data_IF_476409369612
#
_entry.id   IF_476409369612
#
_cell.length_a   1.000
_cell.length_b   1.000
_cell.length_c   1.000
_cell.angle_alpha   90.00
_cell.angle_beta   90.00
_cell.angle_gamma   90.00
#
_symmetry.space_group_name_H-M   'P 1'
#
loop_
_entity.id
_entity.type
_entity.pdbx_description
1 polymer ?
#
# COMPACT_ATOMS: atom_id res chain seq x y z
N UNK A 1 -49.69 58.65 60.77
CA UNK A 1 -48.57 57.02 61.23
C UNK A 1 -47.52 56.88 60.26
N UNK A 2 -46.91 56.81 61.03
CA UNK A 2 -45.18 56.81 60.85
C UNK A 2 -45.10 56.00 59.43
N UNK A 3 -44.30 56.33 58.30
CA UNK A 3 -42.78 55.63 58.41
C UNK A 3 -42.74 53.94 58.76
N UNK A 4 -42.36 53.30 57.31
CA UNK A 4 -41.39 52.99 57.38
C UNK A 4 -41.70 52.30 55.61
N UNK A 5 -40.50 52.29 54.75
CA UNK A 5 -40.02 51.85 53.68
C UNK A 5 -38.83 51.78 53.08
N UNK A 6 -38.24 51.15 53.77
CA UNK A 6 -36.41 50.86 53.38
C UNK A 6 -36.43 49.35 52.85
N UNK A 7 -35.71 49.91 51.72
CA UNK A 7 -34.72 49.29 50.73
C UNK A 7 -34.02 47.86 50.54
N UNK A 8 -33.79 47.56 49.25
CA UNK A 8 -32.88 46.17 48.83
C UNK A 8 -34.19 45.48 48.12
N UNK A 9 -34.20 44.91 47.06
CA UNK A 9 -32.83 44.45 46.30
C UNK A 9 -32.78 45.07 44.85
N UNK A 10 -31.21 44.78 44.57
CA UNK A 10 -30.91 45.16 43.22
C UNK A 10 -30.85 44.20 42.99
N UNK A 11 -31.33 43.48 41.27
CA UNK A 11 -31.05 42.38 40.80
C UNK A 11 -30.11 42.73 39.47
N UNK A 12 -29.00 42.71 39.63
CA UNK A 12 -27.83 43.04 38.56
C UNK A 12 -28.29 42.12 37.44
N UNK A 13 -28.66 42.46 36.58
CA UNK A 13 -28.86 40.99 35.25
C UNK A 13 -27.28 40.94 34.31
N UNK A 14 -26.56 40.09 35.54
CA UNK A 14 -25.16 39.38 34.44
C UNK A 14 -25.56 39.07 32.83
N UNK A 15 -25.46 39.86 31.91
CA UNK A 15 -25.26 39.45 30.31
C UNK A 15 -24.26 38.14 30.48
N UNK A 16 -24.26 36.92 30.42
CA UNK A 16 -23.33 36.28 30.12
C UNK A 16 -23.66 36.30 28.18
N UNK A 17 -22.09 36.26 27.65
CA UNK A 17 -22.47 36.00 26.12
C UNK A 17 -22.22 34.63 26.36
N UNK A 18 -23.23 34.08 25.61
CA UNK A 18 -23.77 32.95 24.93
C UNK A 18 -22.90 32.79 23.60
N UNK A 19 -21.41 32.16 23.99
CA UNK A 19 -20.10 31.10 23.07
C UNK A 19 -20.57 30.54 22.64
N UNK A 20 -21.63 30.69 20.98
CA UNK A 20 -21.58 29.48 20.02
C UNK A 20 -20.90 28.80 19.90
N UNK A 21 -20.28 27.76 20.34
CA UNK A 21 -19.17 26.82 19.85
C UNK A 21 -19.95 26.46 18.67
N UNK A 22 -19.53 26.61 17.39
CA UNK A 22 -19.71 26.33 16.40
C UNK A 22 -18.76 25.19 16.11
N UNK A 23 -19.75 23.18 16.41
CA UNK A 23 -19.01 22.75 15.96
C UNK A 23 -18.76 22.33 14.96
N UNK A 24 -17.35 22.30 14.70
CA UNK A 24 -16.66 22.51 13.43
C UNK A 24 -16.92 20.91 12.51
N UNK A 25 -17.83 20.11 12.68
CA UNK A 25 -18.15 18.72 12.09
C UNK A 25 -17.01 18.51 11.24
N UNK A 26 -16.03 17.88 11.70
CA UNK A 26 -15.28 17.19 10.34
C UNK A 26 -15.66 17.11 9.43
N UNK A 27 -15.38 17.72 8.44
CA UNK A 27 -15.72 17.29 6.82
C UNK A 27 -15.53 15.92 6.58
N UNK A 28 -16.58 14.85 6.33
CA UNK A 28 -16.12 13.55 5.69
C UNK A 28 -15.30 13.67 4.81
N UNK A 29 -13.90 13.39 4.91
CA UNK A 29 -13.31 13.39 2.91
C UNK A 29 -13.30 12.43 3.02
N UNK A 30 -13.98 12.48 1.56
CA UNK A 30 -14.02 11.39 0.77
C UNK A 30 -12.51 10.51 0.11
N UNK A 31 -12.27 9.62 0.95
CA UNK A 31 -11.13 9.07 -0.02
C UNK A 31 -11.22 8.59 -1.08
N UNK A 32 -10.64 8.64 -1.95
CA UNK A 32 -10.66 7.85 -3.47
C UNK A 32 -10.26 6.85 -3.19
N UNK A 33 -10.99 5.63 -3.06
CA UNK A 33 -10.81 4.12 -2.87
C UNK A 33 -10.11 3.81 -4.16
N UNK A 34 -8.89 3.27 -4.59
CA UNK A 34 -7.87 2.44 -5.14
C UNK A 34 -9.45 1.40 -6.11
N UNK A 35 -9.13 1.60 -7.44
CA UNK A 35 -10.09 0.44 -8.11
C UNK A 35 -9.15 -0.74 -8.35
N UNK A 36 -10.53 -1.97 -7.72
CA UNK A 36 -10.02 -3.35 -7.69
C UNK A 36 -10.29 -3.96 -9.26
N UNK A 37 -9.33 -4.50 -9.93
CA UNK A 37 -9.60 -4.83 -11.54
C UNK A 37 -9.54 -6.41 -11.58
N UNK A 38 -9.07 -6.74 -10.41
CA UNK A 38 -9.41 -8.34 -10.35
C UNK A 38 -9.25 -8.52 -8.90
N UNK A 39 -9.37 -10.20 -8.39
CA UNK A 39 -9.51 -11.15 -6.60
C UNK A 39 -8.85 -12.09 -7.09
N UNK A 40 -8.14 -12.25 -6.34
CA UNK A 40 -7.62 -13.76 -6.47
C UNK A 40 -6.85 -14.07 -4.66
N UNK A 41 -7.79 -15.40 -4.85
CA UNK A 41 -7.94 -16.30 -3.25
C UNK A 41 -8.35 -14.96 -2.26
N UNK A 42 -9.38 -14.17 -2.48
CA UNK A 42 -10.09 -13.18 -1.73
C UNK A 42 -9.13 -11.78 -1.25
N UNK A 43 -7.90 -11.89 -2.38
CA UNK A 43 -7.12 -10.54 -2.43
C UNK A 43 -7.79 -9.92 -3.05
N UNK A 44 -7.75 -8.66 -3.52
CA UNK A 44 -7.89 -7.81 -4.24
C UNK A 44 -6.41 -7.62 -5.14
N UNK A 45 -6.44 -7.86 -6.19
CA UNK A 45 -5.38 -6.68 -7.20
C UNK A 45 -6.08 -5.70 -7.40
N UNK A 46 -5.33 -4.40 -7.17
CA UNK A 46 -5.46 -3.05 -7.80
C UNK A 46 -4.81 -2.53 -8.87
N UNK A 47 -5.45 -1.69 -9.37
CA UNK A 47 -4.93 -0.76 -10.25
C UNK A 47 -3.74 -0.19 -10.99
N UNK A 48 -3.12 0.08 -9.35
CA UNK A 48 -1.71 0.41 -8.88
C UNK A 48 -0.94 -0.76 -9.40
N UNK A 49 -1.35 -2.06 -8.40
CA UNK A 49 -0.42 -2.94 -8.77
C UNK A 49 -0.30 -3.28 -10.82
N UNK A 50 -0.99 -3.08 -11.38
CA UNK A 50 -0.62 -3.55 -12.53
C UNK A 50 -0.14 -2.22 -13.35
N UNK A 51 -0.60 -1.18 -12.95
CA UNK A 51 0.21 -0.02 -13.62
C UNK A 51 1.70 -0.05 -12.84
N UNK A 52 1.97 -0.57 -11.93
CA UNK A 52 3.24 -0.56 -11.52
C UNK A 52 4.16 -1.76 -12.29
N UNK A 53 3.53 -2.91 -12.39
CA UNK A 53 4.15 -4.01 -13.39
C UNK A 53 4.18 -3.52 -14.33
N UNK A 54 3.33 -2.60 -15.26
CA UNK A 54 3.50 -2.31 -16.94
C UNK A 54 4.97 -0.98 -16.42
N UNK A 55 4.57 0.00 -15.91
CA UNK A 55 5.93 0.69 -15.62
C UNK A 55 7.32 0.05 -15.33
N UNK A 56 7.68 -0.74 -14.74
CA UNK A 56 8.80 -1.92 -13.86
C UNK A 56 9.31 -2.84 -15.21
N UNK A 57 8.22 -3.40 -15.66
CA UNK A 57 8.90 -4.19 -16.99
C UNK A 57 8.57 -3.97 -18.36
N UNK A 58 7.89 -2.77 -18.70
CA UNK A 58 7.65 -1.99 -19.61
C UNK A 58 6.71 -2.43 -20.40
N UNK A 59 5.96 -3.41 -20.06
CA UNK A 59 4.49 -3.96 -20.59
C UNK A 59 3.48 -2.79 -21.12
N UNK A 60 2.71 -2.86 -21.96
CA UNK A 60 2.27 -2.03 -22.73
C UNK A 60 0.83 -2.39 -22.52
N UNK A 61 0.29 -3.72 -22.54
CA UNK A 61 -0.72 -4.21 -22.92
C UNK A 61 -1.43 -4.60 -21.40
N UNK A 62 -2.66 -4.04 -21.18
CA UNK A 62 -3.03 -4.50 -19.67
C UNK A 62 -3.56 -5.63 -19.44
N UNK A 63 -3.85 -6.23 -20.53
CA UNK A 63 -4.98 -7.40 -19.88
C UNK A 63 -3.46 -8.58 -19.74
N UNK A 64 -2.06 -8.26 -20.64
CA UNK A 64 -0.87 -9.09 -20.36
C UNK A 64 -0.17 -8.99 -19.02
N UNK A 65 -0.23 -7.72 -18.71
CA UNK A 65 -0.19 -6.97 -17.61
C UNK A 65 -0.85 -7.27 -16.02
N UNK A 66 -1.97 -8.05 -16.40
CA UNK A 66 -2.93 -8.18 -15.42
C UNK A 66 -2.67 -9.47 -15.44
N UNK A 67 -2.34 -10.59 -16.17
CA UNK A 67 -2.16 -12.17 -16.67
C UNK A 67 -0.69 -12.43 -14.93
N UNK A 68 -0.18 -11.30 -15.87
CA UNK A 68 1.28 -11.59 -14.93
C UNK A 68 1.03 -10.91 -13.36
N UNK A 69 0.27 -10.16 -12.78
CA UNK A 69 0.22 -9.80 -11.63
C UNK A 69 -0.75 -11.04 -10.79
N UNK A 70 -1.68 -11.64 -11.75
CA UNK A 70 -2.23 -12.47 -11.26
C UNK A 70 -0.99 -14.00 -10.50
N UNK A 71 -0.27 -14.20 -11.65
CA UNK A 71 1.01 -14.83 -11.32
C UNK A 71 1.50 -15.05 -10.03
N UNK A 72 2.34 -13.94 -10.18
CA UNK A 72 2.67 -12.68 -8.70
C UNK A 72 2.08 -12.97 -7.38
N UNK A 73 0.45 -13.07 -7.56
CA UNK A 73 -0.21 -13.21 -6.34
C UNK A 73 -0.82 -14.48 -6.37
N UNK A 74 -0.81 -15.17 -6.68
CA UNK A 74 -1.34 -17.15 -6.59
C UNK A 74 0.20 -17.45 -6.14
N UNK A 75 1.57 -17.24 -6.35
CA UNK A 75 2.73 -18.09 -6.33
C UNK A 75 3.07 -17.01 -4.55
N UNK A 76 2.92 -16.11 -4.56
CA UNK A 76 3.37 -14.76 -3.99
C UNK A 76 2.22 -14.90 -2.44
N UNK A 77 1.22 -15.61 -2.53
CA UNK A 77 0.44 -16.33 -1.87
C UNK A 77 0.75 -17.49 -1.16
N UNK A 78 1.13 -18.03 -2.16
CA UNK A 78 1.61 -20.12 -1.34
C UNK A 78 3.08 -19.56 -0.92
N UNK A 79 3.61 -18.81 -1.30
CA UNK A 79 5.26 -18.48 -0.43
C UNK A 79 4.62 -18.12 0.40
N UNK A 80 3.85 -17.08 1.34
CA UNK A 80 3.27 -16.77 2.25
C UNK A 80 2.74 -17.97 3.42
N UNK A 81 1.49 -18.42 3.24
CA UNK A 81 1.43 -19.89 3.29
C UNK A 81 2.53 -20.93 3.65
N UNK A 82 3.71 -21.25 3.03
CA UNK A 82 4.97 -21.91 3.58
C UNK A 82 5.65 -21.54 4.03
N UNK A 83 5.37 -20.09 4.92
CA UNK A 83 6.22 -19.47 5.99
C UNK A 83 7.34 -18.32 5.19
N UNK A 84 7.29 -18.55 3.65
CA UNK A 84 8.16 -17.22 3.42
C UNK A 84 7.72 -16.08 4.27
N UNK A 85 8.64 -14.60 3.89
CA UNK A 85 8.73 -13.75 4.65
C UNK A 85 9.94 -12.92 4.01
N UNK A 86 9.31 -11.70 4.14
CA UNK A 86 10.39 -10.69 3.00
C UNK A 86 10.81 -9.61 4.58
N UNK A 87 11.80 -9.29 5.08
CA UNK A 87 12.04 -8.66 6.29
C UNK A 87 11.49 -7.09 6.09
N UNK A 88 10.88 -5.92 6.58
CA UNK A 88 10.49 -5.35 6.06
C UNK A 88 11.72 -4.04 5.95
N UNK A 89 12.99 -4.32 6.37
CA UNK A 89 14.32 -3.69 6.00
C UNK A 89 14.95 -4.19 5.14
N UNK A 90 14.34 -5.44 4.25
CA UNK A 90 15.07 -5.78 3.07
C UNK A 90 14.54 -5.08 1.96
N UNK A 91 12.82 -5.03 2.24
CA UNK A 91 12.11 -4.09 1.25
C UNK A 91 12.65 -2.73 1.34
N UNK A 92 13.25 -1.94 2.27
CA UNK A 92 13.93 -0.71 2.40
C UNK A 92 14.48 -0.61 1.32
N UNK A 93 15.58 -1.65 1.56
CA UNK A 93 17.00 -1.84 1.16
C UNK A 93 16.87 -1.86 -0.34
N UNK A 94 15.86 -3.22 -1.05
CA UNK A 94 15.47 -3.19 -2.30
C UNK A 94 14.93 -1.78 -3.32
N UNK A 95 14.41 -1.10 -2.49
CA UNK A 95 13.54 0.18 -2.71
C UNK A 95 14.91 1.31 -3.39
N UNK A 96 16.01 1.53 -1.66
CA UNK A 96 16.72 2.65 -2.36
C UNK A 96 17.75 2.15 -3.15
N UNK A 97 17.89 0.62 -3.30
CA UNK A 97 18.85 0.84 -4.35
C UNK A 97 18.36 0.82 -5.76
N UNK A 98 17.02 0.46 -6.30
CA UNK A 98 16.31 0.82 -7.41
C UNK A 98 16.71 2.55 -7.15
N UNK A 99 15.61 3.11 -6.43
CA UNK A 99 16.05 4.74 -6.36
C UNK A 99 17.70 4.98 -7.15
N UNK A 100 18.69 4.26 -5.99
CA UNK A 100 19.81 4.87 -6.85
C UNK A 100 20.81 4.29 -8.22
N UNK A 101 19.76 3.16 -8.47
CA UNK A 101 19.90 2.83 -10.16
C UNK A 101 19.66 3.70 -11.27
N UNK A 102 18.12 4.56 -11.06
CA UNK A 102 17.61 5.39 -11.62
C UNK A 102 18.09 6.94 -11.35
N UNK A 103 18.97 7.02 -10.74
CA UNK A 103 20.45 8.35 -9.76
C UNK A 103 18.96 9.44 -9.18
N UNK A 104 18.30 8.29 -8.18
CA UNK A 104 17.26 9.26 -7.79
C UNK A 104 17.63 9.08 -6.02
N UNK A 105 16.90 9.67 -5.04
CA UNK A 105 16.93 9.57 -3.70
C UNK A 105 15.25 8.51 -3.65
N UNK A 106 15.36 7.99 -2.30
CA UNK A 106 13.91 7.61 -2.05
C UNK A 106 12.76 8.70 -2.14
N UNK A 107 12.97 9.53 -1.48
CA UNK A 107 12.00 10.53 -1.58
C UNK A 107 11.39 10.81 -2.76
N UNK A 108 12.67 11.36 -3.86
CA UNK A 108 12.36 12.11 -5.20
C UNK A 108 11.51 10.56 -5.84
N UNK A 109 11.98 9.38 -5.58
CA UNK A 109 11.55 8.12 -6.46
C UNK A 109 9.74 8.24 -6.02
N UNK A 110 9.75 8.52 -4.83
CA UNK A 110 7.86 8.57 -4.00
C UNK A 110 7.15 9.70 -4.49
N UNK A 111 8.27 10.73 -4.73
CA UNK A 111 7.20 11.93 -5.60
C UNK A 111 7.05 11.98 -6.97
N UNK A 112 7.83 10.72 -7.91
CA UNK A 112 7.92 10.61 -9.07
C UNK A 112 6.26 9.49 -9.23
N UNK A 113 6.19 8.79 -8.26
CA UNK A 113 5.31 7.44 -8.45
C UNK A 113 4.04 8.34 -7.85
N UNK A 114 4.27 9.40 -6.87
CA UNK A 114 3.07 10.07 -6.58
C UNK A 114 2.58 10.92 -7.70
N UNK A 115 3.05 11.55 -8.57
CA UNK A 115 2.68 12.06 -10.34
C UNK A 115 2.12 11.13 -10.93
N UNK A 116 2.55 9.98 -10.91
CA UNK A 116 2.09 8.75 -11.61
C UNK A 116 0.31 8.28 -11.25
N UNK A 117 0.31 9.05 -10.23
CA UNK A 117 -1.07 8.14 -8.86
C UNK A 117 -0.78 6.76 -8.74
N UNK A 118 0.43 6.89 -8.37
CA UNK A 118 1.31 5.96 -8.06
C UNK A 118 1.76 5.68 -6.35
N UNK A 119 0.83 5.25 -4.96
CA UNK A 119 1.86 5.35 -3.69
C UNK A 119 2.89 4.85 -3.64
N UNK A 120 3.51 5.33 -2.58
CA UNK A 120 4.95 4.93 -1.80
C UNK A 120 4.45 3.53 -1.65
N UNK A 121 3.38 3.46 -0.59
CA UNK A 121 3.04 1.79 -0.31
C UNK A 121 2.48 1.19 -1.52
N UNK A 122 1.93 1.85 -2.13
CA UNK A 122 1.31 0.54 -3.08
C UNK A 122 2.75 0.27 -3.76
N UNK A 123 4.05 0.98 -4.04
CA UNK A 123 5.26 0.46 -4.40
C UNK A 123 5.91 -0.35 -3.49
N UNK A 124 6.02 -0.47 -2.30
CA UNK A 124 6.35 -1.14 -1.28
C UNK A 124 5.83 -2.49 -1.38
N UNK A 125 4.42 -2.58 -1.37
CA UNK A 125 3.89 -3.36 -1.41
C UNK A 125 4.17 -4.64 -2.49
N UNK A 126 4.23 -4.08 -3.59
CA UNK A 126 4.43 -4.48 -4.78
C UNK A 126 5.71 -5.28 -4.63
N UNK A 127 6.82 -4.36 -4.41
CA UNK A 127 8.07 -5.21 -4.94
C UNK A 127 7.80 -6.27 -3.26
N UNK A 128 7.81 -6.26 -1.91
CA UNK A 128 7.24 -7.31 -1.34
C UNK A 128 6.99 -8.38 -2.17
N UNK A 129 5.56 -8.73 -2.68
CA UNK A 129 4.96 -9.24 -3.29
C UNK A 129 5.72 -10.22 -4.70
N UNK A 130 6.11 -9.22 -5.06
CA UNK A 130 7.63 -9.58 -6.45
C UNK A 130 8.12 -10.43 -6.12
N UNK A 131 9.13 -9.76 -4.92
CA UNK A 131 10.05 -10.89 -4.21
C UNK A 131 9.84 -12.01 -3.61
N UNK A 132 8.61 -12.27 -3.28
CA UNK A 132 7.82 -13.26 -2.43
C UNK A 132 7.94 -14.49 -3.72
N UNK A 133 7.34 -13.57 -4.74
CA UNK A 133 7.30 -14.36 -6.41
C UNK A 133 8.46 -15.18 -6.20
N UNK A 134 9.50 -14.02 -6.66
CA UNK A 134 11.03 -14.70 -7.12
C UNK A 134 11.59 -15.51 -6.01
N UNK A 135 11.68 -15.28 -4.50
CA UNK A 135 11.72 -16.06 -3.26
C UNK A 135 11.22 -17.94 -3.45
N UNK A 136 9.45 -17.66 -4.04
CA UNK A 136 9.08 -18.94 -4.17
C UNK A 136 9.51 -19.63 -4.90
N UNK A 137 10.07 -19.15 -6.34
CA UNK A 137 10.85 -19.55 -7.29
C UNK A 137 12.01 -20.60 -7.43
N UNK A 138 12.56 -19.62 -6.88
CA UNK A 138 13.88 -19.81 -6.24
C UNK A 138 14.14 -21.06 -5.15
N UNK A 139 13.09 -20.95 -4.22
CA UNK A 139 13.14 -22.12 -3.26
C UNK A 139 12.39 -22.94 -3.74
N UNK A 140 11.51 -23.16 -4.28
CA UNK A 140 10.68 -24.85 -4.22
C UNK A 140 10.32 -24.52 -5.45
N UNK A 141 11.22 -24.18 -6.69
CA UNK A 141 11.48 -24.82 -7.85
C UNK A 141 13.30 -25.25 -8.47
N UNK A 142 13.82 -24.03 -8.19
CA UNK A 142 14.96 -23.99 -9.15
C UNK A 142 16.31 -24.76 -7.66
N UNK A 143 16.01 -24.23 -6.43
CA UNK A 143 16.74 -25.01 -5.43
C UNK A 143 16.36 -26.81 -5.80
N UNK A 144 15.23 -27.42 -5.67
CA UNK A 144 15.00 -28.65 -6.19
C UNK A 144 15.41 -29.39 -7.11
N UNK A 145 15.34 -28.51 -8.09
CA UNK A 145 15.83 -28.82 -9.51
C UNK A 145 17.22 -28.89 -9.68
N UNK A 146 18.29 -28.23 -9.20
CA UNK A 146 19.67 -28.10 -8.64
C UNK A 146 20.15 -29.20 -7.95
N UNK A 147 19.67 -29.46 -6.88
CA UNK A 147 19.79 -30.34 -5.98
C UNK A 147 19.68 -31.63 -6.62
N UNK A 148 18.28 -31.79 -7.37
CA UNK A 148 18.03 -33.45 -8.50
C UNK A 148 18.95 -33.41 -9.97
N UNK A 149 19.82 -33.81 -10.14
CA UNK A 149 20.87 -33.57 -11.68
C UNK A 149 20.58 -34.38 -11.99
N UNK A 150 20.13 -35.72 -12.14
CA UNK A 150 19.63 -36.43 -12.74
C UNK A 150 17.98 -36.05 -13.11
N UNK A 151 17.09 -35.30 -12.93
CA UNK A 151 16.13 -34.71 -13.72
C UNK A 151 16.46 -33.58 -14.10
N UNK A 152 17.06 -32.71 -13.79
CA UNK A 152 17.26 -31.92 -14.35
C UNK A 152 18.43 -31.86 -15.81
N UNK A 153 19.49 -32.69 -15.75
CA UNK A 153 19.19 -33.77 -16.93
C UNK A 153 18.81 -33.74 -18.09
N UNK A 154 17.85 -34.49 -17.84
CA UNK A 154 16.33 -35.37 -18.42
C UNK A 154 15.62 -33.74 -19.31
N UNK A 155 15.41 -32.97 -18.21
CA UNK A 155 14.31 -31.99 -18.91
C UNK A 155 15.48 -30.88 -20.07
N UNK A 156 16.85 -31.29 -19.64
CA UNK A 156 17.43 -29.90 -20.88
C UNK A 156 17.50 -31.26 -22.04
N UNK A 157 17.51 -31.96 -22.29
CA UNK A 157 18.00 -33.26 -23.32
C UNK A 157 16.24 -33.69 -24.10
N UNK A 158 15.38 -33.05 -23.46
CA UNK A 158 14.20 -33.21 -23.67
C UNK A 158 14.00 -31.63 -24.93
#
# INVERSE_FOLDING_TARGET
MRLEKLIWFISLIIALPLGTFAQNTPKKVWVLTEETVAVVNKEPILLSDVKLYQLLFGVKDFKTALERVIDIYLVSQYAKERGLSIPPQKIGEIVSNFAKSQGLTVEELYIRLQKLSLGGSAFNNFIERYNLYVGAINIFVLKPLYENKEELLLLIAS
#
